data_IF_505931232573
#
_entry.id   IF_505931232573
#
_cell.length_a   1.000
_cell.length_b   1.000
_cell.length_c   1.000
_cell.angle_alpha   90.00
_cell.angle_beta   90.00
_cell.angle_gamma   90.00
#
_symmetry.space_group_name_H-M   'P 1'
#
loop_
_entity.id
_entity.type
_entity.pdbx_description
1 polymer ?
#
# COMPACT_ATOMS: atom_id res chain seq x y z
N UNK A 1 -22.48 6.18 30.90
CA UNK A 1 -22.57 6.87 30.20
C UNK A 1 -20.54 6.94 29.50
N UNK A 2 -20.27 6.11 28.64
CA UNK A 2 -18.56 6.01 28.15
C UNK A 2 -18.24 7.08 27.57
N UNK A 3 -17.47 8.08 28.02
CA UNK A 3 -16.72 9.45 27.63
C UNK A 3 -16.01 8.84 26.49
N UNK A 4 -16.41 9.40 25.58
CA UNK A 4 -15.45 8.95 23.91
C UNK A 4 -14.48 10.02 23.89
N UNK A 5 -13.45 10.05 24.66
CA UNK A 5 -12.14 10.14 25.06
C UNK A 5 -11.57 10.37 23.66
N UNK A 6 -11.59 9.52 22.66
CA UNK A 6 -10.76 9.62 21.41
C UNK A 6 -11.00 10.88 20.35
N UNK A 7 -11.90 10.89 20.36
CA UNK A 7 -13.09 12.12 20.13
C UNK A 7 -12.91 13.47 20.71
N UNK A 8 -12.52 13.82 21.64
CA UNK A 8 -11.45 14.80 22.35
C UNK A 8 -10.49 15.21 22.06
N UNK A 9 -9.27 14.03 21.42
CA UNK A 9 -8.15 13.99 21.53
C UNK A 9 -7.89 15.55 20.25
N UNK A 10 -6.78 16.60 20.12
CA UNK A 10 -6.43 17.38 19.02
C UNK A 10 -5.93 16.62 17.82
N UNK A 11 -6.41 17.36 16.70
CA UNK A 11 -6.36 16.43 15.05
C UNK A 11 -4.85 16.20 14.91
N UNK A 12 -3.66 17.10 15.58
CA UNK A 12 -1.91 16.91 15.69
C UNK A 12 -1.59 15.51 16.51
N UNK A 13 -2.21 15.14 17.71
CA UNK A 13 -2.40 13.91 18.18
C UNK A 13 -2.84 12.89 17.37
N UNK A 14 -4.20 12.82 17.03
CA UNK A 14 -5.04 12.01 16.13
C UNK A 14 -3.72 11.43 14.99
N UNK A 15 -3.06 12.67 14.24
CA UNK A 15 -2.05 12.75 13.35
C UNK A 15 -1.14 12.03 13.80
N UNK A 16 -0.70 11.78 14.56
CA UNK A 16 0.38 11.33 15.41
C UNK A 16 -0.28 9.79 15.23
N UNK A 17 -0.66 9.52 16.06
CA UNK A 17 -1.07 8.11 16.22
C UNK A 17 -1.72 7.55 15.23
N UNK A 18 -2.17 7.87 14.12
CA UNK A 18 -2.72 7.50 12.40
C UNK A 18 -1.03 7.24 11.69
N UNK A 19 0.26 8.21 12.11
CA UNK A 19 0.96 7.86 11.39
C UNK A 19 1.98 6.93 11.96
N UNK A 20 1.98 6.70 13.22
CA UNK A 20 2.68 5.25 14.01
C UNK A 20 2.03 4.10 13.90
N UNK A 21 0.54 4.19 13.02
CA UNK A 21 -0.42 2.82 12.66
C UNK A 21 -0.14 2.12 11.63
N UNK A 22 -0.04 1.33 10.99
CA UNK A 22 0.26 -0.16 9.72
C UNK A 22 -0.86 0.63 9.33
N UNK A 23 -0.96 0.45 7.50
CA UNK A 23 -2.31 0.88 7.02
C UNK A 23 -3.64 0.03 7.87
N UNK A 24 -3.53 -1.18 8.32
CA UNK A 24 -4.49 -2.28 8.32
C UNK A 24 -5.22 -1.39 9.57
N UNK A 25 -3.78 -0.85 10.50
CA UNK A 25 -4.42 -0.66 11.72
C UNK A 25 -5.53 1.04 11.55
N UNK A 26 -5.23 1.88 10.61
CA UNK A 26 -5.20 3.01 10.20
C UNK A 26 -6.64 3.09 9.70
N UNK A 27 -6.71 2.44 8.63
CA UNK A 27 -8.18 1.68 7.66
C UNK A 27 -9.04 1.37 8.52
N UNK A 28 -8.93 0.74 9.98
CA UNK A 28 -9.77 0.18 11.23
C UNK A 28 -10.13 1.53 11.87
N UNK A 29 -9.16 2.26 12.33
CA UNK A 29 -9.63 3.68 13.01
C UNK A 29 -10.61 4.29 11.89
N UNK A 30 -10.65 4.44 10.60
CA UNK A 30 -11.51 5.09 10.04
C UNK A 30 -13.20 5.25 10.19
N UNK A 31 -13.43 3.78 11.26
CA UNK A 31 -15.01 3.63 11.98
C UNK A 31 -14.89 4.37 13.04
N UNK A 32 -14.31 4.85 13.68
CA UNK A 32 -14.51 5.64 14.94
C UNK A 32 -14.80 6.73 15.13
N UNK A 33 -15.14 7.90 13.58
CA UNK A 33 -15.51 8.90 13.80
C UNK A 33 -15.15 9.43 12.12
N UNK A 34 -16.21 10.42 11.45
CA UNK A 34 -16.34 11.28 10.26
C UNK A 34 -14.60 11.62 10.33
N UNK A 35 -13.89 12.87 11.34
CA UNK A 35 -13.05 13.09 11.83
C UNK A 35 -11.43 12.21 11.75
N UNK A 36 -11.93 11.11 12.21
CA UNK A 36 -10.39 9.83 11.94
C UNK A 36 -10.61 9.67 10.38
N UNK A 37 -11.50 9.59 9.66
CA UNK A 37 -11.65 9.39 8.36
C UNK A 37 -10.92 10.41 7.44
N UNK A 38 -11.66 12.11 8.23
CA UNK A 38 -10.69 12.93 7.48
C UNK A 38 -9.34 12.91 7.25
N UNK A 39 -9.05 12.81 8.45
CA UNK A 39 -7.70 12.45 8.89
C UNK A 39 -6.42 11.84 8.31
N UNK A 40 -7.04 10.75 8.31
CA UNK A 40 -6.50 9.31 7.38
C UNK A 40 -6.42 9.63 6.13
N UNK A 41 -7.27 10.45 5.59
CA UNK A 41 -7.10 10.85 3.82
C UNK A 41 -5.89 12.25 3.81
N UNK A 42 -5.36 12.85 4.86
CA UNK A 42 -4.31 13.69 4.81
C UNK A 42 -3.27 13.17 5.46
N UNK A 43 -2.89 12.19 5.43
CA UNK A 43 -1.75 11.40 5.65
C UNK A 43 -0.86 10.78 4.10
N UNK A 44 0.32 11.83 4.41
CA UNK A 44 0.66 11.47 2.93
C UNK A 44 1.62 10.34 2.33
N UNK A 45 1.51 9.41 2.99
CA UNK A 45 1.85 7.72 3.20
C UNK A 45 1.41 6.52 3.19
N UNK A 46 1.09 5.97 1.77
CA UNK A 46 0.31 5.04 1.45
C UNK A 46 1.37 3.77 1.61
N UNK A 47 2.11 3.28 2.99
CA UNK A 47 2.75 2.04 2.96
C UNK A 47 2.29 0.79 2.50
N UNK A 48 1.72 0.34 1.20
CA UNK A 48 1.10 -0.99 1.24
C UNK A 48 1.91 -2.27 0.52
N UNK A 49 2.93 -2.19 1.65
CA UNK A 49 3.79 -3.48 1.57
C UNK A 49 2.86 -4.49 2.21
N UNK A 50 3.27 -6.13 1.84
CA UNK A 50 3.14 -7.23 2.33
C UNK A 50 3.19 -7.25 3.81
N UNK A 51 4.35 -6.39 4.13
CA UNK A 51 4.40 -7.01 5.76
C UNK A 51 3.70 -5.73 6.90
N UNK A 52 3.47 -4.50 5.80
CA UNK A 52 2.78 -3.76 6.88
C UNK A 52 0.80 -4.33 6.28
N UNK A 53 0.45 -5.05 5.48
CA UNK A 53 -0.79 -5.31 5.68
C UNK A 53 -0.66 -7.03 6.30
N UNK A 54 -0.23 -8.02 6.23
CA UNK A 54 0.03 -9.01 7.00
C UNK A 54 1.17 -9.76 8.05
N UNK A 55 2.06 -8.46 8.25
CA UNK A 55 2.71 -8.69 9.62
C UNK A 55 4.46 -9.60 9.13
N UNK A 56 4.71 -9.93 9.93
CA UNK A 56 5.89 -11.16 9.69
C UNK A 56 5.86 -12.16 9.47
N UNK A 57 4.18 -12.62 9.48
CA UNK A 57 3.85 -14.31 8.65
C UNK A 57 4.23 -14.93 8.03
N UNK A 58 4.96 -14.04 6.65
CA UNK A 58 5.67 -14.64 5.54
C UNK A 58 6.21 -15.74 5.84
N UNK A 59 6.12 -17.19 5.44
CA UNK A 59 6.58 -18.02 6.11
C UNK A 59 7.35 -18.23 4.33
N UNK A 60 9.02 -18.46 4.29
CA UNK A 60 9.73 -18.33 3.36
C UNK A 60 9.46 -20.14 2.63
N UNK A 61 9.27 -21.50 3.34
CA UNK A 61 9.56 -22.56 3.41
C UNK A 61 7.36 -22.81 3.08
N UNK A 62 6.99 -21.94 2.66
CA UNK A 62 5.47 -22.43 2.20
C UNK A 62 5.22 -22.94 1.30
N UNK A 63 4.35 -23.94 1.16
CA UNK A 63 3.58 -24.80 -0.37
C UNK A 63 3.12 -23.82 -1.16
N UNK A 64 3.64 -24.06 -2.63
CA UNK A 64 3.45 -23.10 -3.47
C UNK A 64 1.42 -22.81 -3.65
N UNK A 65 0.55 -23.33 -3.02
CA UNK A 65 -0.79 -23.38 -2.83
C UNK A 65 -1.12 -22.33 -2.12
N UNK A 66 -0.48 -21.86 -0.96
CA UNK A 66 -0.17 -21.02 0.08
C UNK A 66 0.40 -19.82 -0.07
N UNK A 67 1.35 -19.71 -1.35
CA UNK A 67 2.51 -18.51 -1.27
C UNK A 67 1.12 -18.17 -2.05
N UNK A 68 0.42 -18.88 -2.95
CA UNK A 68 -0.51 -18.20 -4.52
C UNK A 68 -1.87 -17.62 -3.51
N UNK A 69 -2.83 -18.15 -2.33
CA UNK A 69 -3.30 -17.76 -1.96
C UNK A 69 -2.97 -16.78 -0.80
N UNK A 70 -1.81 -16.44 -0.41
CA UNK A 70 -1.38 -14.90 0.34
C UNK A 70 -1.02 -13.84 -0.58
N UNK A 71 -0.49 -14.44 -2.08
CA UNK A 71 -0.14 -13.04 -3.11
C UNK A 71 -1.88 -12.82 -3.59
N UNK A 72 -2.95 -13.49 -3.95
CA UNK A 72 -4.04 -13.32 -3.88
C UNK A 72 -4.73 -12.25 -2.73
N UNK A 73 -4.79 -13.03 -1.67
CA UNK A 73 -4.89 -12.22 -0.82
C UNK A 73 -4.64 -10.83 -0.81
N UNK A 74 -3.23 -10.86 -0.66
CA UNK A 74 -2.48 -9.07 -0.65
C UNK A 74 -2.87 -8.17 -2.14
N UNK A 75 -3.65 -9.01 -3.28
CA UNK A 75 -3.92 -8.29 -4.11
C UNK A 75 -5.39 -7.66 -3.79
N UNK A 76 -6.19 -8.59 -3.22
CA UNK A 76 -7.41 -8.07 -2.92
C UNK A 76 -7.75 -7.42 -2.20
N UNK A 77 -6.66 -7.14 -0.89
CA UNK A 77 -6.32 -6.11 -0.05
C UNK A 77 -6.25 -4.77 -0.73
N UNK A 78 -4.90 -4.82 -0.86
CA UNK A 78 -4.58 -3.65 -1.77
C UNK A 78 -5.53 -2.99 -2.89
N UNK A 79 -6.42 -3.74 -3.35
CA UNK A 79 -7.55 -3.35 -4.28
C UNK A 79 -8.68 -2.46 -4.09
N UNK A 80 -8.82 -3.04 -2.33
CA UNK A 80 -9.32 -2.27 -1.54
C UNK A 80 -9.15 -1.22 -0.94
N UNK A 81 -7.65 -1.15 -0.86
CA UNK A 81 -7.11 0.39 -0.28
C UNK A 81 -7.25 0.82 -1.81
N UNK A 82 -6.94 0.72 -2.63
CA UNK A 82 -6.62 2.12 -3.30
C UNK A 82 -8.08 2.36 -3.91
N UNK A 83 -9.42 1.82 -3.48
CA UNK A 83 -10.45 2.50 -3.54
C UNK A 83 -11.24 3.09 -2.91
N UNK A 84 -10.61 2.98 -1.66
CA UNK A 84 -10.22 3.89 -0.28
C UNK A 84 -9.74 5.12 -0.18
N UNK A 85 -8.87 5.12 -1.67
CA UNK A 85 -7.71 6.32 -1.15
C UNK A 85 -8.37 7.52 -2.48
N UNK A 86 -8.25 8.35 -1.98
CA UNK A 86 -8.65 9.67 -3.04
C UNK A 86 -7.30 10.09 -3.81
N UNK A 87 -7.12 10.04 -5.10
CA UNK A 87 -6.07 10.38 -6.21
C UNK A 87 -5.85 12.36 -5.99
N UNK A 88 -6.61 13.00 -5.27
CA UNK A 88 -6.31 14.36 -4.86
C UNK A 88 -5.72 14.60 -3.65
N UNK A 89 -5.53 13.62 -2.80
CA UNK A 89 -4.74 13.71 -1.88
C UNK A 89 -3.51 14.09 -1.78
N UNK A 90 -2.59 14.45 -1.32
CA UNK A 90 -1.18 14.72 -1.79
C UNK A 90 -0.52 13.33 -0.40
N UNK A 91 -0.34 12.50 -1.72
CA UNK A 91 0.31 11.51 -1.95
C UNK A 91 1.66 11.63 -1.95
N UNK A 92 3.10 11.41 -0.99
CA UNK A 92 4.17 11.75 -0.73
C UNK A 92 4.84 10.53 -1.72
N UNK A 93 4.28 9.35 -0.70
CA UNK A 93 5.04 7.61 -0.80
C UNK A 93 4.00 6.73 -0.51
N UNK A 94 4.35 5.98 -1.93
CA UNK A 94 3.56 5.18 -1.99
C UNK A 94 4.17 3.64 -2.13
N UNK A 95 4.17 2.56 -1.53
CA UNK A 95 4.55 1.53 -1.41
C UNK A 95 3.73 0.15 -1.75
N UNK A 96 4.35 -0.39 -2.71
CA UNK A 96 3.65 -2.03 -3.80
C UNK A 96 4.84 -2.70 -3.62
N UNK A 97 3.79 -3.91 -3.45
CA UNK A 97 5.03 -5.66 -3.65
C UNK A 97 3.94 -5.46 -4.72
N UNK A 98 5.00 -6.69 -5.44
CA UNK A 98 4.38 -7.51 -6.58
C UNK A 98 5.11 -8.77 -6.51
N UNK A 99 4.14 -9.98 -6.97
CA UNK A 99 4.98 -11.20 -6.65
C UNK A 99 4.57 -11.61 -8.18
N UNK A 100 6.03 -12.24 -8.58
CA UNK A 100 6.58 -12.75 -10.18
C UNK A 100 6.81 -14.05 -9.71
N UNK A 101 5.92 -15.06 -10.47
CA UNK A 101 5.69 -16.38 -10.62
C UNK A 101 4.91 -17.02 -11.63
N UNK A 102 5.25 -18.26 -11.90
CA UNK A 102 4.58 -18.56 -13.57
C UNK A 102 2.87 -18.76 -13.26
N UNK A 103 2.11 -18.32 -11.96
CA UNK A 103 1.25 -18.61 -11.58
C UNK A 103 0.50 -16.94 -10.96
N UNK A 104 1.57 -16.23 -10.96
CA UNK A 104 1.42 -15.02 -10.45
C UNK A 104 0.11 -13.96 -11.44
N UNK A 105 -0.75 -13.46 -10.83
CA UNK A 105 -1.37 -12.58 -11.87
C UNK A 105 -0.45 -11.54 -12.82
N UNK A 106 -0.61 -11.03 -13.39
CA UNK A 106 0.14 -10.43 -14.32
C UNK A 106 0.10 -9.14 -13.38
N UNK A 107 1.43 -7.85 -12.77
CA UNK A 107 1.18 -6.65 -11.86
C UNK A 107 -0.19 -6.01 -12.70
N UNK A 108 -0.80 -5.76 -11.27
CA UNK A 108 -2.19 -5.03 -11.62
C UNK A 108 -1.97 -3.80 -12.53
N UNK A 109 -2.03 -3.79 -13.83
CA UNK A 109 -2.26 -2.57 -14.12
C UNK A 109 -2.81 -1.13 -13.74
N UNK A 110 -3.43 -1.78 -12.89
CA UNK A 110 -4.57 -0.74 -12.58
C UNK A 110 -3.37 0.33 -11.05
N UNK A 111 -2.79 -0.57 -10.76
CA UNK A 111 -1.47 0.02 -9.33
C UNK A 111 -1.07 0.79 -10.18
N UNK A 112 -0.18 0.66 -11.24
CA UNK A 112 0.29 1.58 -12.04
C UNK A 112 0.08 2.47 -12.36
N UNK A 113 -1.54 2.71 -12.74
CA UNK A 113 -2.43 3.83 -13.03
C UNK A 113 -2.32 4.46 -12.02
N UNK A 114 -2.64 4.14 -11.08
CA UNK A 114 -3.42 4.46 -9.84
C UNK A 114 -2.24 5.72 -9.46
N UNK A 115 -1.05 5.02 -9.07
CA UNK A 115 0.42 5.76 -9.14
C UNK A 115 0.23 6.25 -10.10
N UNK A 116 0.32 6.56 -11.52
CA UNK A 116 0.35 7.76 -12.38
C UNK A 116 -0.82 8.89 -12.73
N UNK A 117 -1.39 8.41 -11.81
CA UNK A 117 -2.57 9.62 -11.16
C UNK A 117 -1.84 10.06 -10.30
N UNK A 118 -1.49 10.03 -9.73
CA UNK A 118 -0.83 10.94 -8.35
C UNK A 118 0.04 12.09 -8.72
N UNK A 119 -0.81 12.99 -8.91
CA UNK A 119 0.11 13.79 -9.09
C UNK A 119 1.26 15.24 -8.28
N UNK A 120 1.05 14.38 -7.36
CA UNK A 120 2.27 14.76 -5.53
C UNK A 120 3.30 13.62 -5.44
N UNK A 121 3.02 12.71 -6.15
CA UNK A 121 3.91 11.52 -5.60
C UNK A 121 5.55 12.01 -5.91
N UNK A 122 6.44 11.56 -4.66
CA UNK A 122 7.46 12.33 -4.35
C UNK A 122 8.53 10.92 -4.86
N UNK A 123 7.78 9.43 -4.01
CA UNK A 123 8.43 8.17 -3.97
C UNK A 123 7.73 7.15 -4.11
N UNK A 124 7.77 6.53 -5.42
CA UNK A 124 7.24 4.74 -5.48
C UNK A 124 8.34 3.82 -5.15
N UNK A 125 8.16 3.19 -4.14
CA UNK A 125 8.92 1.45 -3.47
C UNK A 125 8.07 0.91 -4.63
N UNK A 126 8.83 0.17 -4.98
CA UNK A 126 8.41 -1.04 -5.97
C UNK A 126 9.08 -2.31 -5.88
N UNK A 127 8.68 -3.27 -4.76
CA UNK A 127 9.30 -4.42 -4.40
C UNK A 127 8.61 -5.20 -5.16
N UNK A 128 9.70 -6.13 -5.76
CA UNK A 128 9.28 -7.71 -6.69
C UNK A 128 9.81 -8.92 -5.48
N UNK A 129 8.77 -9.75 -5.08
CA UNK A 129 8.91 -10.93 -4.71
C UNK A 129 9.03 -12.11 -5.84
N UNK A 130 9.97 -12.82 -6.14
CA UNK A 130 10.02 -14.03 -6.65
C UNK A 130 9.68 -15.19 -6.21
N UNK A 131 8.69 -16.13 -6.39
CA UNK A 131 8.60 -17.56 -5.69
C UNK A 131 9.49 -18.44 -5.52
N UNK A 132 10.58 -18.28 -5.78
CA UNK A 132 11.78 -19.43 -5.60
C UNK A 132 12.76 -19.04 -4.89
N UNK A 133 13.07 -18.72 -3.55
CA UNK A 133 14.30 -18.85 -2.67
C UNK A 133 15.04 -17.99 -3.06
N UNK A 134 15.25 -16.90 -3.82
CA UNK A 134 16.16 -16.47 -4.40
C UNK A 134 16.59 -15.27 -5.72
N UNK A 135 16.12 -13.98 -5.27
CA UNK A 135 15.80 -12.84 -6.50
C UNK A 135 14.61 -12.23 -6.19
N UNK A 136 14.15 -11.75 -4.86
CA UNK A 136 13.50 -10.58 -4.63
C UNK A 136 14.41 -8.90 -5.08
N UNK A 137 13.89 -8.72 -6.08
CA UNK A 137 14.19 -6.74 -6.21
C UNK A 137 13.61 -6.13 -5.77
N UNK A 138 14.38 -4.94 -4.55
CA UNK A 138 13.73 -3.82 -4.08
C UNK A 138 14.23 -2.56 -5.19
N UNK A 139 12.97 -2.10 -5.67
CA UNK A 139 13.38 -1.18 -6.39
C UNK A 139 12.48 0.38 -5.79
N UNK A 140 13.82 1.16 -5.27
CA UNK A 140 12.55 2.46 -5.01
C UNK A 140 12.77 3.69 -6.36
N UNK A 141 11.74 4.02 -6.97
CA UNK A 141 11.44 4.69 -8.58
C UNK A 141 11.38 5.95 -7.71
N UNK A 142 12.30 7.05 -7.88
CA UNK A 142 12.16 8.25 -7.27
C UNK A 142 11.21 9.03 -8.27
N UNK A 143 10.30 10.05 -7.91
CA UNK A 143 9.29 10.46 -8.78
C UNK A 143 9.68 11.13 -10.08
N UNK A 144 11.26 11.44 -10.07
CA UNK A 144 11.75 12.19 -11.74
C UNK A 144 12.17 11.14 -12.81
N UNK A 145 11.82 9.44 -12.51
CA UNK A 145 11.97 8.78 -13.05
C UNK A 145 10.40 7.88 -13.30
N UNK A 146 9.25 8.60 -12.81
CA UNK A 146 7.99 8.08 -12.96
C UNK A 146 7.09 9.23 -14.11
N UNK A 147 7.49 9.00 -14.81
CA UNK A 147 6.82 10.29 -16.46
C UNK A 147 5.93 8.94 -16.83
N UNK A 148 4.86 9.27 -17.64
CA UNK A 148 4.03 8.31 -18.10
C UNK A 148 4.75 7.24 -19.06
N UNK A 149 5.80 7.82 -19.48
CA UNK A 149 6.10 7.33 -20.71
C UNK A 149 7.54 6.14 -20.50
N UNK A 150 7.74 6.44 -19.06
CA UNK A 150 8.70 5.08 -18.40
C UNK A 150 7.69 4.41 -17.75
N UNK A 151 6.68 4.31 -17.73
CA UNK A 151 5.30 3.34 -17.01
C UNK A 151 5.05 2.17 -18.55
N UNK A 152 5.19 2.76 -19.41
CA UNK A 152 5.25 1.88 -20.78
C UNK A 152 6.41 0.68 -21.06
N UNK A 153 7.26 1.36 -20.54
CA UNK A 153 8.43 0.41 -20.06
C UNK A 153 8.45 -1.03 -19.25
N UNK A 154 7.74 -0.59 -18.05
CA UNK A 154 7.42 -1.82 -17.12
C UNK A 154 6.46 -2.81 -17.64
N UNK A 155 5.77 -2.39 -18.82
CA UNK A 155 4.77 -3.40 -19.20
C UNK A 155 5.80 -4.73 -20.09
N UNK A 156 6.92 -4.66 -19.96
CA UNK A 156 8.43 -5.42 -20.97
C UNK A 156 8.68 -6.35 -20.01
N UNK A 157 8.51 -6.20 -18.57
CA UNK A 157 9.27 -7.07 -17.60
C UNK A 157 8.32 -7.80 -17.00
#
# INVERSE_FOLDING_TARGET
>A
MEVDRLSELPDDVIHQILSSLKIKERVQTRSLSKRWRDLFSSIPTLDYCYKSIHGDHYKPNDCEKNRLRHCQNYIDIVNGLLRLSNPTTHVRLLHLDFFIGKATPPVPDQWLRFAAGLSSIRDLVVCFHCGGGGGGGRWNLKSDRFRPSVLSLIRIL
#
